data_IF_432963777312
#
_entry.id   IF_432963777312
#
_cell.length_a   1.000
_cell.length_b   1.000
_cell.length_c   1.000
_cell.angle_alpha   90.00
_cell.angle_beta   90.00
_cell.angle_gamma   90.00
#
_symmetry.space_group_name_H-M   'P 1'
#
loop_
_entity.id
_entity.type
_entity.pdbx_description
1 polymer ?
#
# COMPACT_ATOMS: atom_id res chain seq x y z
N UNK A 1 -1.50 5.94 9.67
CA UNK A 1 -2.02 4.46 10.05
C UNK A 1 -2.47 4.08 8.62
N UNK A 2 -2.13 2.44 7.74
CA UNK A 2 -2.41 2.35 6.29
C UNK A 2 -3.64 1.68 6.95
N UNK A 3 -4.71 2.11 6.34
CA UNK A 3 -6.20 1.13 6.19
C UNK A 3 -5.95 0.45 5.36
N UNK A 4 -6.52 -0.79 5.90
CA UNK A 4 -6.71 -1.85 5.44
C UNK A 4 -7.85 -2.08 4.57
N UNK A 5 -8.35 -2.58 2.84
CA UNK A 5 -9.84 -2.58 2.82
C UNK A 5 -10.44 -3.34 3.73
N UNK A 6 -11.81 -3.42 3.69
CA UNK A 6 -12.65 -4.57 5.07
C UNK A 6 -13.29 -5.19 3.42
N UNK A 7 -13.10 -4.67 2.11
CA UNK A 7 -14.23 -5.51 1.21
C UNK A 7 -13.50 -5.78 -0.04
N UNK A 8 -13.49 -6.97 -1.26
CA UNK A 8 -12.96 -6.63 -2.43
C UNK A 8 -13.78 -5.74 -3.11
N UNK A 9 -13.89 -5.36 -4.18
CA UNK A 9 -14.37 -3.61 -4.98
C UNK A 9 -15.21 -4.67 -6.00
N UNK A 10 -14.92 -5.96 -6.64
CA UNK A 10 -15.04 -7.00 -7.77
C UNK A 10 -16.07 -8.08 -7.02
N UNK A 11 -15.67 -8.49 -6.22
CA UNK A 11 -17.02 -10.05 -5.86
C UNK A 11 -17.65 -9.38 -4.06
N UNK A 12 -17.28 -8.45 -3.62
CA UNK A 12 -18.30 -7.68 -2.15
C UNK A 12 -17.89 -8.60 -0.83
N UNK A 13 -16.84 -10.01 -1.07
CA UNK A 13 -16.39 -10.39 0.38
C UNK A 13 -15.31 -9.69 1.10
N UNK A 14 -16.03 -10.04 2.44
CA UNK A 14 -14.72 -9.30 3.61
C UNK A 14 -13.45 -10.43 3.67
N UNK A 15 -12.27 -9.64 4.24
CA UNK A 15 -11.54 -10.57 5.02
C UNK A 15 -10.52 -11.05 4.74
N UNK A 16 -10.32 -11.49 2.92
CA UNK A 16 -9.70 -12.71 2.55
C UNK A 16 -8.61 -11.58 1.88
N UNK A 17 -8.27 -10.64 1.82
CA UNK A 17 -7.31 -10.05 1.01
C UNK A 17 -5.82 -10.16 1.75
N UNK A 18 -5.11 -10.15 0.65
CA UNK A 18 -3.87 -10.17 0.95
C UNK A 18 -2.78 -9.00 0.12
N UNK A 19 -2.32 -8.48 0.91
CA UNK A 19 -1.17 -7.15 0.44
C UNK A 19 -0.07 -7.95 -0.23
N UNK A 20 0.00 -6.94 -1.27
CA UNK A 20 1.46 -7.79 -2.37
C UNK A 20 2.50 -6.91 -1.55
N UNK A 21 3.68 -6.90 -2.64
CA UNK A 21 4.76 -5.33 -2.27
C UNK A 21 3.53 -4.18 -2.62
N UNK A 22 3.78 -3.64 -1.75
CA UNK A 22 3.60 -2.02 -2.75
C UNK A 22 4.44 -0.91 -2.89
N UNK A 23 3.76 0.27 -3.53
CA UNK A 23 4.92 1.10 -4.06
C UNK A 23 4.80 2.08 -4.08
N UNK A 24 5.31 3.29 -4.21
CA UNK A 24 5.31 4.90 -4.76
C UNK A 24 5.83 5.40 -5.77
N UNK A 25 4.81 6.21 -6.27
CA UNK A 25 5.37 6.88 -7.30
C UNK A 25 5.30 8.78 -7.16
N UNK A 26 6.26 9.15 -7.61
CA UNK A 26 6.12 10.90 -7.42
C UNK A 26 5.59 11.45 -8.79
N UNK A 27 4.80 12.38 -8.66
CA UNK A 27 3.98 13.01 -9.76
C UNK A 27 3.75 14.09 -9.60
N UNK A 28 4.20 15.36 -9.98
CA UNK A 28 4.32 16.91 -9.94
C UNK A 28 4.12 17.37 -8.62
N UNK A 29 5.51 16.96 -7.64
CA UNK A 29 5.86 17.15 -6.44
C UNK A 29 5.07 16.48 -5.76
N UNK A 30 4.24 15.89 -5.74
CA UNK A 30 3.34 15.22 -4.91
C UNK A 30 3.83 13.05 -4.67
N UNK A 31 3.65 12.96 -3.96
CA UNK A 31 4.02 11.60 -3.62
C UNK A 31 2.77 10.48 -3.67
N UNK A 32 2.50 9.50 -3.80
CA UNK A 32 1.30 8.92 -4.04
C UNK A 32 1.91 7.19 -3.57
N UNK A 33 1.41 6.99 -2.32
CA UNK A 33 1.32 5.58 -2.48
C UNK A 33 0.57 4.77 -2.47
N UNK A 34 0.79 3.93 -2.95
CA UNK A 34 0.24 2.56 -3.93
C UNK A 34 -0.04 1.48 -3.08
N UNK A 35 -0.88 0.62 -2.56
CA UNK A 35 -0.92 -0.30 -1.71
C UNK A 35 -1.59 -1.54 -2.48
N UNK A 36 -1.18 -1.99 -3.24
CA UNK A 36 -1.31 -3.42 -3.94
C UNK A 36 -2.14 -4.74 -2.83
N UNK A 37 -3.31 -4.91 -3.57
CA UNK A 37 -4.00 -5.82 -2.92
C UNK A 37 -4.74 -7.31 -3.78
N UNK A 38 -4.81 -8.30 -3.75
CA UNK A 38 -5.08 -9.59 -3.75
C UNK A 38 -6.62 -10.22 -3.38
N UNK A 39 -7.75 -10.28 -3.71
CA UNK A 39 -8.75 -11.24 -3.67
C UNK A 39 -8.48 -12.25 -3.16
N UNK A 40 -8.13 -13.63 -2.40
CA UNK A 40 -8.25 -14.73 -2.60
C UNK A 40 -9.02 -15.23 -3.16
N UNK A 41 -10.61 -14.88 -2.58
CA UNK A 41 -11.87 -15.70 -3.35
C UNK A 41 -12.36 -15.33 -4.74
N UNK A 42 -11.74 -14.20 -5.53
CA UNK A 42 -12.08 -14.49 -6.77
C UNK A 42 -10.99 -13.79 -7.91
N UNK A 43 -9.44 -13.58 -6.80
CA UNK A 43 -8.25 -13.83 -7.72
C UNK A 43 -8.25 -12.53 -8.21
N UNK A 44 -9.04 -11.36 -8.35
CA UNK A 44 -8.83 -10.23 -8.95
C UNK A 44 -7.99 -9.29 -7.78
N UNK A 45 -6.91 -8.52 -8.44
CA UNK A 45 -6.16 -7.40 -7.96
C UNK A 45 -6.83 -6.18 -8.20
N UNK A 46 -6.49 -5.40 -6.62
CA UNK A 46 -6.73 -3.65 -6.82
C UNK A 46 -5.88 -3.03 -6.37
N UNK A 47 -5.61 -1.63 -6.28
CA UNK A 47 -4.94 -1.23 -5.59
C UNK A 47 -5.26 0.32 -4.67
N UNK A 48 -5.37 0.27 -3.58
CA UNK A 48 -5.80 1.50 -2.93
C UNK A 48 -4.49 2.91 -3.29
N UNK A 49 -5.04 4.10 -3.54
CA UNK A 49 -3.69 5.17 -3.31
C UNK A 49 -4.19 5.93 -2.39
N UNK A 50 -2.82 6.34 -1.88
CA UNK A 50 -2.87 7.31 -0.82
C UNK A 50 -1.71 8.36 -1.11
N UNK A 51 -2.43 9.54 -0.64
CA UNK A 51 -1.60 10.52 -0.99
C UNK A 51 -0.88 10.77 0.01
N UNK A 52 0.40 11.11 -0.05
CA UNK A 52 1.38 11.43 1.02
C UNK A 52 2.05 12.43 0.96
N UNK A 53 1.66 13.61 1.78
CA UNK A 53 2.56 14.57 2.26
C UNK A 53 4.34 14.05 2.50
N UNK A 54 4.89 14.92 1.96
CA UNK A 54 6.52 14.60 1.89
C UNK A 54 6.94 13.99 3.05
N UNK A 55 6.80 14.74 4.32
CA UNK A 55 6.88 14.69 5.47
C UNK A 55 7.38 13.22 6.26
N UNK A 56 6.20 12.56 5.95
CA UNK A 56 5.85 10.96 6.41
C UNK A 56 6.72 9.94 5.71
N UNK A 57 7.34 10.54 4.74
CA UNK A 57 7.83 9.47 3.67
C UNK A 57 9.79 9.34 4.35
N UNK A 58 9.99 10.97 4.70
CA UNK A 58 11.39 10.41 5.39
C UNK A 58 11.85 9.45 6.12
N UNK A 59 10.74 9.44 7.32
CA UNK A 59 10.34 8.40 8.56
C UNK A 59 10.80 7.10 8.31
N UNK A 60 9.98 6.87 7.02
CA UNK A 60 9.41 5.15 6.62
C UNK A 60 11.35 4.60 5.72
N UNK A 61 11.73 5.85 4.95
CA UNK A 61 12.97 5.46 3.94
C UNK A 61 14.07 4.86 5.20
N UNK A 62 14.24 6.08 6.21
CA UNK A 62 14.92 6.24 6.96
C UNK A 62 15.09 4.88 8.03
N UNK A 63 14.02 4.37 8.30
CA UNK A 63 13.70 3.09 9.04
C UNK A 63 13.91 1.72 8.19
N UNK A 64 14.04 1.65 6.94
CA UNK A 64 14.35 0.15 6.10
C UNK A 64 16.01 0.57 6.06
N UNK A 65 16.60 1.87 6.54
CA UNK A 65 18.22 1.38 6.13
C UNK A 65 19.10 1.13 7.29
N UNK A 66 18.09 0.93 8.52
CA UNK A 66 18.77 0.73 10.30
C UNK A 66 18.61 -0.74 9.92
N UNK A 67 17.85 -2.09 9.10
CA UNK A 67 18.01 -3.22 8.97
C UNK A 67 19.18 -4.02 8.62
N UNK A 68 19.97 -3.63 8.11
CA UNK A 68 21.57 -4.31 7.75
C UNK A 68 22.81 -4.07 8.54
N UNK A 69 22.61 -3.52 10.05
CA UNK A 69 23.73 -3.59 10.69
C UNK A 69 23.46 -4.67 11.28
N UNK A 70 25.02 -6.04 11.21
CA UNK A 70 25.28 -7.11 11.48
C UNK A 70 25.66 -6.85 13.18
#
# INVERSE_FOLDING_TARGET
MKAEPDFCPFCGTQGELNEIESSMLEVDSDYWLIYHWVCNFCGEQFDKVELSDYQEIEEVSALEDFQDIP
#
